data_IF_979585478510
#
_entry.id   IF_979585478510
#
_cell.length_a   1.000
_cell.length_b   1.000
_cell.length_c   1.000
_cell.angle_alpha   90.00
_cell.angle_beta   90.00
_cell.angle_gamma   90.00
#
_symmetry.space_group_name_H-M   'P 1'
#
loop_
_entity.id
_entity.type
_entity.pdbx_description
1 polymer ?
#
# COMPACT_ATOMS: atom_id res chain seq x y z
N UNK A 1 -30.22 -18.36 -45.41
CA UNK A 1 -29.70 -19.29 -43.89
C UNK A 1 -28.70 -18.61 -43.35
N UNK A 2 -28.28 -18.57 -42.28
CA UNK A 2 -27.22 -18.31 -41.02
C UNK A 2 -27.27 -16.79 -40.98
N UNK A 3 -27.35 -16.76 -39.37
CA UNK A 3 -26.74 -15.40 -38.74
C UNK A 3 -25.13 -15.45 -38.11
N UNK A 4 -24.71 -15.38 -37.04
CA UNK A 4 -24.50 -13.50 -36.38
C UNK A 4 -22.83 -13.86 -36.01
N UNK A 5 -21.91 -13.03 -36.39
CA UNK A 5 -20.75 -13.12 -35.64
C UNK A 5 -20.51 -11.67 -34.72
N UNK A 6 -21.01 -11.92 -33.01
CA UNK A 6 -20.53 -11.35 -32.21
C UNK A 6 -19.01 -11.07 -32.09
N UNK A 7 -18.34 -9.97 -32.29
CA UNK A 7 -17.04 -10.03 -31.41
C UNK A 7 -17.10 -8.66 -30.57
N UNK A 8 -17.29 -9.14 -29.24
CA UNK A 8 -17.60 -8.00 -28.20
C UNK A 8 -15.85 -7.38 -28.21
N UNK A 9 -15.29 -6.47 -28.53
CA UNK A 9 -14.15 -5.59 -28.20
C UNK A 9 -14.04 -5.60 -26.94
N UNK A 10 -13.47 -6.42 -26.12
CA UNK A 10 -13.30 -5.55 -24.73
C UNK A 10 -12.48 -4.73 -24.36
N UNK A 11 -13.10 -3.61 -23.93
CA UNK A 11 -12.55 -2.58 -23.54
C UNK A 11 -11.39 -2.96 -22.58
N UNK A 12 -10.02 -3.00 -22.88
CA UNK A 12 -8.87 -3.14 -22.03
C UNK A 12 -8.75 -2.05 -21.03
N UNK A 13 -9.25 -2.28 -20.09
CA UNK A 13 -8.82 -1.37 -18.83
C UNK A 13 -7.74 -1.33 -18.54
N UNK A 14 -7.21 -0.02 -19.02
CA UNK A 14 -5.92 0.55 -18.61
C UNK A 14 -5.47 0.61 -16.90
N UNK A 15 -5.22 -0.17 -16.61
CA UNK A 15 -4.46 -0.56 -15.07
C UNK A 15 -3.55 1.35 -14.92
N UNK A 16 -4.40 1.40 -14.06
CA UNK A 16 -2.80 2.77 -13.28
C UNK A 16 -2.00 2.50 -13.39
N UNK A 17 -0.28 3.37 -13.89
CA UNK A 17 0.77 3.09 -13.77
C UNK A 17 1.15 3.26 -12.35
N UNK A 18 1.13 2.45 -11.70
CA UNK A 18 1.65 2.15 -10.56
C UNK A 18 3.51 2.55 -10.36
N UNK A 19 3.62 3.89 -10.77
CA UNK A 19 4.92 4.56 -10.83
C UNK A 19 5.22 4.74 -9.48
N UNK A 20 5.77 3.49 -9.03
CA UNK A 20 6.72 3.56 -7.98
C UNK A 20 8.51 3.09 -8.74
N UNK A 21 9.33 3.98 -7.94
CA UNK A 21 10.88 3.58 -8.63
C UNK A 21 10.80 2.45 -8.65
N UNK A 22 11.25 1.89 -9.73
CA UNK A 22 11.73 0.51 -9.74
C UNK A 22 13.15 0.07 -8.84
N UNK A 23 12.84 -0.43 -7.96
CA UNK A 23 13.69 -1.83 -7.41
C UNK A 23 14.72 -1.19 -6.44
N UNK A 24 14.81 -0.46 -5.50
CA UNK A 24 15.77 -0.84 -4.49
C UNK A 24 14.57 0.01 -3.08
N UNK A 25 14.80 -1.06 -2.31
CA UNK A 25 14.08 -0.58 -0.86
C UNK A 25 15.52 -0.24 -0.02
N UNK A 26 15.26 1.25 0.05
CA UNK A 26 16.22 2.45 0.95
C UNK A 26 15.89 1.70 2.54
N UNK A 27 17.11 2.04 2.93
CA UNK A 27 16.90 2.02 4.41
C UNK A 27 15.80 2.68 5.20
N UNK A 28 15.77 3.48 4.80
CA UNK A 28 14.20 4.26 5.23
C UNK A 28 12.64 3.60 5.13
N UNK A 29 12.90 2.90 3.74
CA UNK A 29 11.87 2.02 3.44
C UNK A 29 11.78 0.76 4.34
N UNK A 30 12.62 0.09 4.60
CA UNK A 30 12.85 -0.98 5.32
C UNK A 30 12.09 -0.79 6.56
N UNK A 31 12.94 0.25 7.08
CA UNK A 31 12.11 0.84 8.31
C UNK A 31 10.65 1.11 8.69
N UNK A 32 10.22 1.54 7.39
CA UNK A 32 8.44 1.79 7.14
C UNK A 32 7.58 0.93 7.32
N UNK A 33 8.20 0.14 6.15
CA UNK A 33 7.63 -1.41 5.59
C UNK A 33 7.24 -2.21 7.14
N UNK A 34 8.13 -2.10 8.20
CA UNK A 34 8.38 -2.48 9.42
C UNK A 34 7.36 -2.41 10.48
N UNK A 35 7.15 -0.63 10.55
CA UNK A 35 6.70 -0.35 11.25
C UNK A 35 4.71 -0.37 10.85
N UNK A 36 4.90 -0.32 9.49
CA UNK A 36 3.09 -0.03 9.44
C UNK A 36 3.20 -1.79 9.35
N UNK A 37 3.45 -2.71 9.22
CA UNK A 37 3.18 -4.21 9.81
C UNK A 37 2.96 -4.39 10.92
N UNK A 38 3.62 -3.36 12.17
CA UNK A 38 3.38 -3.44 13.38
C UNK A 38 2.45 -3.15 13.81
N UNK A 39 2.20 -1.76 13.06
CA UNK A 39 0.89 -1.01 13.63
C UNK A 39 -0.24 -1.91 12.95
N UNK A 40 -0.66 -3.05 12.04
CA UNK A 40 -1.42 -3.48 11.68
C UNK A 40 -2.17 -2.81 10.62
N UNK A 41 -1.37 -1.66 10.04
CA UNK A 41 -2.00 -0.76 9.09
C UNK A 41 -2.29 -1.66 7.44
N UNK A 42 -1.56 -2.33 7.04
CA UNK A 42 -1.48 -2.91 5.80
C UNK A 42 -0.95 -4.51 6.19
N UNK A 43 -1.36 -5.44 5.32
CA UNK A 43 -1.03 -6.80 4.92
C UNK A 43 0.06 -6.84 4.09
N UNK A 44 0.97 -7.92 4.29
CA UNK A 44 2.34 -7.68 3.81
C UNK A 44 1.98 -8.41 2.06
N UNK A 45 0.88 -8.35 1.73
CA UNK A 45 0.15 -8.50 0.17
C UNK A 45 0.34 -6.96 -0.38
N UNK A 46 -0.51 -5.85 0.33
CA UNK A 46 -0.55 -4.41 0.11
C UNK A 46 0.90 -3.78 0.25
N UNK A 47 2.13 -4.19 1.10
CA UNK A 47 3.07 -3.85 1.31
C UNK A 47 3.52 -4.02 -0.09
N UNK A 48 3.53 -5.03 -0.41
CA UNK A 48 4.38 -5.48 -1.76
C UNK A 48 3.94 -4.54 -2.73
N UNK A 49 2.54 -4.17 -2.92
CA UNK A 49 1.81 -3.42 -3.98
C UNK A 49 2.51 -2.07 -3.81
N UNK A 50 2.50 -1.51 -2.91
CA UNK A 50 2.54 0.11 -2.97
C UNK A 50 4.19 0.08 -2.93
N UNK A 51 5.00 -0.76 -2.03
CA UNK A 51 7.06 -0.96 -2.52
C UNK A 51 6.86 -1.30 -3.49
N UNK A 52 6.49 -2.16 -4.34
CA UNK A 52 6.77 -2.89 -5.58
C UNK A 52 7.56 -3.30 -5.84
N UNK A 53 7.55 -4.39 -5.00
CA UNK A 53 8.70 -5.54 -4.41
C UNK A 53 7.42 -6.76 -3.93
N UNK A 54 8.02 -7.94 -3.87
CA UNK A 54 7.59 -9.25 -3.66
C UNK A 54 6.85 -9.24 -2.10
N UNK A 55 6.09 -9.98 -1.71
CA UNK A 55 6.08 -10.65 -0.97
C UNK A 55 6.58 -11.35 0.02
N UNK A 56 7.61 -11.90 -0.30
CA UNK A 56 8.96 -12.70 0.22
C UNK A 56 10.34 -11.45 1.04
N UNK A 57 9.99 -10.24 -0.20
CA UNK A 57 11.14 -9.12 0.30
C UNK A 57 10.27 -8.38 1.13
N UNK A 58 9.50 -8.43 1.16
CA UNK A 58 8.56 -7.70 2.63
C UNK A 58 9.04 -8.45 4.02
N UNK A 59 8.58 -9.76 3.71
CA UNK A 59 8.79 -10.72 4.96
C UNK A 59 10.57 -11.17 5.06
N UNK A 60 11.38 -10.98 3.95
CA UNK A 60 12.44 -11.03 4.54
C UNK A 60 13.23 -9.10 5.00
N UNK A 61 12.28 -8.18 5.16
CA UNK A 61 12.91 -7.05 5.70
C UNK A 61 12.19 -7.14 7.01
N UNK A 62 10.90 -7.43 6.97
CA UNK A 62 10.47 -7.40 8.25
C UNK A 62 10.95 -7.92 9.46
N UNK A 63 12.05 -9.64 8.99
CA UNK A 63 12.48 -10.32 10.16
C UNK A 63 13.84 -9.40 10.02
N UNK A 64 14.51 -9.09 9.19
CA UNK A 64 15.73 -8.11 9.44
C UNK A 64 15.42 -7.37 10.32
N UNK A 65 14.47 -5.91 10.40
CA UNK A 65 14.16 -4.96 10.95
C UNK A 65 13.84 -4.85 12.16
N UNK A 66 12.80 -5.64 12.37
CA UNK A 66 11.58 -6.14 13.65
C UNK A 66 12.81 -6.19 14.96
N UNK A 67 13.75 -6.96 15.30
CA UNK A 67 14.49 -7.28 15.94
C UNK A 67 15.18 -5.91 16.59
N UNK A 68 15.50 -5.21 16.04
CA UNK A 68 16.42 -3.70 15.77
C UNK A 68 15.05 -2.42 16.44
N UNK A 69 14.11 -2.95 15.92
CA UNK A 69 13.01 -1.87 16.77
C UNK A 69 12.62 -2.29 17.66
N UNK A 70 12.25 -3.76 17.77
CA UNK A 70 12.07 -4.52 19.46
C UNK A 70 12.86 -4.06 20.67
N UNK A 71 14.34 -3.86 20.24
CA UNK A 71 15.34 -3.63 21.21
C UNK A 71 15.64 -2.19 21.18
N UNK A 72 15.01 -1.08 20.03
CA UNK A 72 14.89 0.20 20.55
C UNK A 72 13.76 0.76 21.58
N UNK A 73 13.15 -0.31 21.71
CA UNK A 73 12.04 0.25 22.78
C UNK A 73 10.49 0.92 21.86
N UNK A 74 10.53 0.40 21.02
CA UNK A 74 10.02 1.54 19.53
C UNK A 74 8.76 0.19 19.55
N UNK A 75 7.58 -0.04 20.39
CA UNK A 75 6.41 -0.34 19.65
C UNK A 75 5.58 0.16 19.32
N UNK A 76 5.37 0.40 17.96
CA UNK A 76 3.84 1.15 17.64
C UNK A 76 2.91 0.99 17.87
N UNK A 77 1.94 1.98 18.75
CA UNK A 77 0.50 1.60 19.25
C UNK A 77 -0.19 1.36 17.67
N UNK A 78 -1.13 0.61 17.64
CA UNK A 78 -1.73 -0.69 17.14
C UNK A 78 -2.81 0.65 16.21
N UNK A 79 -2.32 1.01 14.92
CA UNK A 79 -3.30 2.10 14.33
C UNK A 79 -4.90 1.97 14.07
N UNK A 80 -6.19 2.52 14.77
CA UNK A 80 -7.45 1.96 14.40
C UNK A 80 -7.77 2.16 12.75
N UNK A 81 -6.50 2.87 11.98
CA UNK A 81 -7.33 2.84 10.47
C UNK A 81 -6.25 1.64 9.97
N UNK A 82 -6.86 0.58 8.76
CA UNK A 82 -6.44 -0.83 8.83
C UNK A 82 -6.83 -0.44 7.15
N UNK A 83 -6.07 -0.67 6.04
CA UNK A 83 -5.89 -0.61 4.82
C UNK A 83 -6.37 -2.13 4.12
N UNK A 84 -7.12 -2.79 3.64
CA UNK A 84 -7.03 -4.17 2.74
C UNK A 84 -6.64 -3.84 1.34
N UNK A 85 -6.55 -2.49 0.97
CA UNK A 85 -6.31 -2.40 -0.44
C UNK A 85 -5.88 -1.25 -1.28
N UNK A 86 -5.19 -1.02 -1.94
CA UNK A 86 -4.67 0.53 -2.77
C UNK A 86 -5.67 1.18 -2.30
N UNK A 87 -6.99 0.93 -3.26
CA UNK A 87 -8.08 1.81 -3.25
C UNK A 87 -8.30 2.57 -1.98
N UNK A 88 -8.38 1.46 -0.89
CA UNK A 88 -8.53 1.95 0.52
C UNK A 88 -7.82 3.27 0.92
N UNK A 89 -6.73 3.05 0.87
CA UNK A 89 -5.93 3.86 0.77
C UNK A 89 -6.17 5.04 -0.01
N UNK A 90 -6.52 5.25 -1.29
CA UNK A 90 -6.41 6.22 -2.11
C UNK A 90 -8.23 7.13 -1.45
N UNK A 91 -9.18 5.77 -1.09
CA UNK A 91 -10.39 6.25 -0.38
C UNK A 91 -10.31 7.20 0.70
N UNK A 92 -9.21 6.60 1.96
CA UNK A 92 -8.66 7.43 3.09
C UNK A 92 -8.16 8.64 3.13
N UNK A 93 -7.04 8.75 1.95
CA UNK A 93 -6.61 10.41 1.58
C UNK A 93 -7.24 11.11 0.73
N UNK A 94 -8.15 10.61 -0.14
CA UNK A 94 -9.41 11.75 -0.58
C UNK A 94 -10.37 12.27 0.31
N UNK A 95 -10.75 11.17 1.36
CA UNK A 95 -11.55 12.05 3.01
C UNK A 95 -10.55 12.88 3.88
N UNK A 96 -9.43 12.34 3.96
CA UNK A 96 -8.63 13.66 4.52
C UNK A 96 -8.16 14.54 4.07
N UNK A 97 -7.96 14.79 2.76
CA UNK A 97 -7.82 15.98 1.83
C UNK A 97 -9.28 16.83 2.26
N UNK A 98 -10.82 16.28 2.15
CA UNK A 98 -11.91 16.91 2.02
C UNK A 98 -12.15 17.53 3.93
N UNK A 99 -11.54 16.95 4.83
CA UNK A 99 -11.41 17.08 5.58
C UNK A 99 -10.55 18.11 6.27
N UNK A 100 -9.00 18.73 5.35
CA UNK A 100 -8.45 19.81 5.52
C UNK A 100 -8.73 20.88 4.68
N UNK A 101 -9.52 20.89 3.65
CA UNK A 101 -10.21 22.12 2.62
C UNK A 101 -11.50 22.68 3.62
N UNK A 102 -12.17 22.03 4.37
CA UNK A 102 -13.15 22.83 5.26
C UNK A 102 -12.98 23.18 6.46
N UNK A 103 -11.73 23.11 6.85
CA UNK A 103 -11.11 23.57 8.17
C UNK A 103 -9.88 24.63 8.02
N UNK A 104 -9.97 25.04 7.04
CA UNK A 104 -8.89 26.27 6.51
C UNK A 104 -10.15 27.16 6.03
N UNK A 105 -11.45 27.38 6.79
CA UNK A 105 -11.89 28.82 6.94
C UNK A 105 -11.68 29.48 7.68
N UNK A 106 -10.39 30.58 7.53
CA UNK A 106 -10.14 31.65 8.28
C UNK A 106 -9.90 33.28 7.33
#
# INVERSE_FOLDING_TARGET
MSAPGLSAGAARQAKPPSAGPKGKITPANRILITVLYQRKIAAQDLLGHLFGVTIMTISRVIREVRPFLETSGHQPTVSTARFRTPDDIAAYLQDQTETEINSAGY
#
